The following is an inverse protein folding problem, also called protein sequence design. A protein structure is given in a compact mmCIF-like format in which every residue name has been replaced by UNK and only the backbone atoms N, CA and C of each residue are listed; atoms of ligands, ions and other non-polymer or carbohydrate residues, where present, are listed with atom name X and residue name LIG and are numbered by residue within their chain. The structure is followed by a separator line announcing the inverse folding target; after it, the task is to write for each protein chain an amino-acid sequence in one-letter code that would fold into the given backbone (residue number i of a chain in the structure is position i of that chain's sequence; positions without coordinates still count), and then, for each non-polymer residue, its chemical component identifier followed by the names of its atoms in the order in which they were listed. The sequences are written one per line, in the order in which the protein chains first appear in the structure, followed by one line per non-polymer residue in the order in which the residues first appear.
data_IF_093326328292
#
_entry.id   IF_093326328292
#
_cell.length_a   1.000
_cell.length_b   1.000
_cell.length_c   1.000
_cell.angle_alpha   90.00
_cell.angle_beta   90.00
_cell.angle_gamma   90.00
#
_symmetry.space_group_name_H-M   'P 1'
#
loop_
_entity.id
_entity.type
_entity.pdbx_description
1 polymer ?
#
# COMPACT_ATOMS: atom_id res chain seq x y z
N UNK A 1 -61.53 -9.64 -33.03
CA UNK A 1 -60.48 -8.33 -33.67
C UNK A 1 -59.18 -8.28 -32.82
N UNK A 2 -58.38 -8.03 -33.43
CA UNK A 2 -57.03 -8.87 -33.49
C UNK A 2 -56.83 -7.00 -33.52
N UNK A 3 -56.09 -5.90 -31.99
CA UNK A 3 -54.97 -5.64 -32.19
C UNK A 3 -53.69 -5.38 -31.94
N UNK A 4 -53.03 -5.35 -33.54
CA UNK A 4 -51.73 -5.11 -33.25
C UNK A 4 -51.38 -3.86 -32.79
N UNK A 5 -50.33 -3.95 -31.62
CA UNK A 5 -49.76 -2.66 -31.35
C UNK A 5 -48.18 -2.80 -31.30
N UNK A 6 -47.48 -1.93 -32.49
CA UNK A 6 -46.25 -2.14 -32.56
C UNK A 6 -45.11 -1.71 -31.54
N UNK A 7 -43.93 -2.49 -31.56
CA UNK A 7 -43.23 -2.00 -30.87
C UNK A 7 -41.95 -1.02 -32.42
N UNK A 8 -42.00 -0.18 -31.54
CA UNK A 8 -40.65 0.83 -32.26
C UNK A 8 -39.43 0.84 -31.43
N UNK A 9 -38.46 -0.05 -31.71
CA UNK A 9 -37.37 0.63 -31.04
C UNK A 9 -36.45 1.16 -31.41
N UNK A 10 -36.09 2.46 -30.58
CA UNK A 10 -35.24 3.21 -30.97
C UNK A 10 -33.72 3.14 -30.67
N UNK A 11 -32.89 3.19 -31.86
CA UNK A 11 -31.23 2.66 -32.25
C UNK A 11 -30.82 3.93 -31.23
N UNK A 12 -30.50 3.20 -30.35
CA UNK A 12 -29.69 4.47 -29.33
C UNK A 12 -28.12 4.06 -29.81
N UNK A 13 -27.37 4.95 -30.72
CA UNK A 13 -25.71 4.98 -31.41
C UNK A 13 -25.23 5.25 -30.56
N UNK A 14 -24.44 3.81 -29.82
CA UNK A 14 -23.11 4.12 -29.52
C UNK A 14 -22.02 4.72 -30.38
N UNK A 15 -21.49 6.01 -30.07
CA UNK A 15 -20.43 6.42 -30.88
C UNK A 15 -18.86 6.01 -29.91
N UNK A 16 -18.68 5.01 -30.21
CA UNK A 16 -16.95 4.46 -29.70
C UNK A 16 -16.45 5.82 -29.88
N UNK A 17 -15.57 5.83 -28.91
CA UNK A 17 -14.45 7.15 -27.85
C UNK A 17 -13.18 6.99 -29.09
N UNK A 18 -12.60 6.86 -30.39
CA UNK A 18 -11.45 6.59 -30.80
C UNK A 18 -10.27 7.16 -29.78
N UNK A 19 -9.12 6.29 -29.68
CA UNK A 19 -8.12 6.23 -29.29
C UNK A 19 -7.02 6.75 -30.00
N UNK A 20 -6.99 8.47 -29.61
CA UNK A 20 -6.33 9.47 -30.26
C UNK A 20 -4.94 9.11 -28.95
N UNK A 21 -4.24 8.42 -29.45
CA UNK A 21 -2.40 8.25 -29.77
C UNK A 21 -1.65 9.32 -28.40
N UNK A 22 -1.54 8.67 -27.06
CA UNK A 22 -0.40 8.76 -26.53
C UNK A 22 0.87 8.14 -26.30
N UNK A 23 1.03 8.11 -28.02
CA UNK A 23 2.72 7.50 -28.12
C UNK A 23 3.70 8.19 -27.79
N UNK A 24 4.19 8.54 -26.76
CA UNK A 24 5.62 8.85 -26.65
C UNK A 24 6.59 8.33 -25.24
N UNK A 25 7.57 7.96 -25.69
CA UNK A 25 8.86 7.84 -25.18
C UNK A 25 8.62 6.92 -24.08
N UNK A 26 8.68 5.19 -23.82
CA UNK A 26 9.15 4.78 -22.81
C UNK A 26 11.10 4.78 -23.40
N UNK A 27 11.27 4.98 -23.09
CA UNK A 27 13.15 5.32 -22.98
C UNK A 27 13.37 3.99 -22.15
N UNK A 28 13.31 2.88 -22.28
CA UNK A 28 13.88 1.84 -22.06
C UNK A 28 15.53 2.12 -21.60
N UNK A 29 15.58 2.29 -20.17
CA UNK A 29 16.48 2.07 -19.41
C UNK A 29 16.73 0.82 -19.41
N UNK A 30 16.70 -0.43 -20.04
CA UNK A 30 17.47 -1.37 -19.39
C UNK A 30 18.27 -1.07 -18.55
N UNK A 31 17.85 -1.46 -16.81
CA UNK A 31 18.79 -1.30 -15.93
C UNK A 31 18.68 -2.38 -15.83
N UNK A 32 20.22 -3.49 -15.40
CA UNK A 32 20.66 -4.39 -15.57
C UNK A 32 19.85 -5.04 -14.57
N UNK A 33 19.00 -6.25 -15.03
CA UNK A 33 18.10 -7.09 -13.99
C UNK A 33 19.16 -7.09 -12.63
N UNK A 34 18.85 -6.43 -11.93
CA UNK A 34 19.88 -6.49 -10.34
C UNK A 34 19.71 -7.96 -10.29
N UNK A 35 20.65 -8.75 -10.18
CA UNK A 35 20.28 -9.99 -9.31
C UNK A 35 20.50 -9.78 -8.23
N UNK A 36 19.12 -10.62 -7.52
CA UNK A 36 19.34 -10.28 -6.24
C UNK A 36 19.91 -10.98 -5.22
N UNK A 37 20.96 -10.80 -3.98
CA UNK A 37 21.15 -11.56 -3.56
C UNK A 37 20.40 -11.32 -2.40
N UNK A 38 20.53 -13.01 -1.13
CA UNK A 38 19.92 -13.06 0.00
C UNK A 38 21.40 -12.73 0.84
N UNK A 39 20.78 -11.79 1.93
CA UNK A 39 21.84 -11.24 2.73
C UNK A 39 21.12 -11.69 4.87
N UNK A 40 21.77 -11.85 5.39
CA UNK A 40 21.43 -11.95 6.69
C UNK A 40 20.94 -10.23 7.46
N UNK A 41 19.62 -10.61 8.10
CA UNK A 41 19.30 -9.42 8.56
C UNK A 41 20.17 -8.18 9.23
N UNK A 42 20.77 -6.94 9.09
CA UNK A 42 21.44 -6.11 9.93
C UNK A 42 21.26 -6.44 11.37
N UNK A 43 22.45 -7.13 12.16
CA UNK A 43 22.68 -7.66 12.91
C UNK A 43 23.04 -6.38 14.25
N UNK A 44 23.65 -5.20 13.88
CA UNK A 44 24.04 -4.15 14.82
C UNK A 44 23.44 -2.91 14.80
N UNK A 45 23.91 -1.88 15.54
CA UNK A 45 22.97 -0.59 15.42
C UNK A 45 23.54 -0.17 14.46
N UNK A 46 25.03 -0.17 13.75
CA UNK A 46 25.79 0.34 12.98
C UNK A 46 25.12 0.00 11.28
N UNK A 47 24.69 -1.67 11.72
CA UNK A 47 24.23 -1.91 10.02
C UNK A 47 22.77 -1.51 10.07
N UNK A 48 21.91 -1.68 11.17
CA UNK A 48 20.73 -0.45 10.46
C UNK A 48 20.98 1.17 10.69
N UNK A 49 21.93 1.78 11.15
CA UNK A 49 22.25 2.99 10.83
C UNK A 49 22.88 2.99 9.41
N UNK A 50 23.27 2.47 9.13
CA UNK A 50 23.99 2.29 7.05
C UNK A 50 22.91 1.82 6.20
N UNK A 51 22.08 1.04 7.19
CA UNK A 51 21.09 0.57 6.16
C UNK A 51 19.85 1.81 6.22
N UNK A 52 19.68 2.24 7.00
CA UNK A 52 18.97 3.47 7.17
C UNK A 52 19.54 5.28 6.35
N UNK A 53 20.60 5.02 5.90
CA UNK A 53 21.48 6.19 5.68
C UNK A 53 20.89 5.58 3.89
N UNK A 54 21.12 4.35 3.52
CA UNK A 54 21.02 4.19 1.95
C UNK A 54 19.89 5.13 1.46
N UNK A 55 20.08 5.84 0.35
CA UNK A 55 18.77 6.73 -0.30
C UNK A 55 17.82 5.76 -1.51
N UNK A 56 17.91 4.56 -1.77
CA UNK A 56 17.66 3.95 -2.70
C UNK A 56 16.55 3.03 -1.89
N UNK A 57 15.21 3.76 -1.95
CA UNK A 57 14.15 2.78 -1.28
C UNK A 57 13.29 1.76 -1.88
N UNK A 58 12.66 0.72 -2.09
CA UNK A 58 12.54 -0.34 -3.01
C UNK A 58 11.24 -0.62 -2.41
N UNK A 59 10.39 -1.15 -3.32
CA UNK A 59 9.23 -0.95 -2.75
C UNK A 59 8.45 -2.87 -3.44
N UNK A 60 8.58 -3.66 -2.84
CA UNK A 60 7.63 -4.95 -3.35
C UNK A 60 5.92 -4.90 -3.95
N UNK A 61 6.11 -5.36 -5.07
CA UNK A 61 4.73 -5.45 -5.78
C UNK A 61 4.40 -6.87 -6.46
N UNK A 62 3.25 -7.17 -6.40
CA UNK A 62 2.64 -8.39 -7.55
C UNK A 62 2.17 -8.06 -8.69
N UNK A 63 2.45 -7.99 -9.86
CA UNK A 63 1.98 -8.04 -11.23
C UNK A 63 0.95 -8.76 -11.56
N UNK A 64 0.28 -8.02 -12.86
CA UNK A 64 -1.07 -8.72 -13.04
C UNK A 64 -0.84 -10.03 -13.20
N UNK A 65 0.06 -10.96 -13.75
CA UNK A 65 -0.07 -12.84 -13.97
C UNK A 65 0.89 -13.31 -12.67
N UNK A 66 0.69 -12.66 -11.38
CA UNK A 66 1.10 -13.13 -10.19
C UNK A 66 2.85 -12.82 -9.75
N UNK A 67 3.24 -12.33 -11.10
CA UNK A 67 4.58 -12.49 -10.77
C UNK A 67 5.43 -10.92 -9.43
N UNK A 68 6.33 -11.60 -8.72
CA UNK A 68 6.41 -11.10 -7.76
C UNK A 68 7.73 -9.95 -8.61
N UNK A 69 7.75 -8.21 -8.08
CA UNK A 69 8.71 -7.33 -9.40
C UNK A 69 9.42 -6.78 -7.45
N UNK A 70 9.94 -6.47 -7.87
CA UNK A 70 10.76 -5.36 -7.04
C UNK A 70 11.29 -3.90 -7.92
N UNK A 71 11.16 -2.76 -7.50
CA UNK A 71 11.53 -1.58 -7.98
C UNK A 71 11.79 -0.86 -6.65
N UNK A 72 12.53 0.61 -7.49
CA UNK A 72 12.86 1.41 -6.72
C UNK A 72 11.92 2.60 -6.70
N UNK A 73 11.46 3.08 -5.57
CA UNK A 73 10.66 4.25 -5.24
C UNK A 73 11.01 5.12 -6.12
N UNK A 74 10.41 6.04 -6.67
CA UNK A 74 10.37 7.07 -7.90
C UNK A 74 9.68 7.98 -7.23
N UNK A 75 10.65 9.44 -7.07
CA UNK A 75 10.33 10.48 -6.25
C UNK A 75 9.61 11.06 -4.81
N UNK A 76 11.04 9.95 -4.54
CA UNK A 76 11.19 10.49 -3.07
C UNK A 76 11.40 11.98 -2.94
N UNK A 77 10.43 12.80 -2.09
CA UNK A 77 10.10 14.15 -2.24
C UNK A 77 8.88 14.82 -3.02
N UNK A 78 7.96 14.38 -3.64
CA UNK A 78 7.19 14.97 -4.40
C UNK A 78 5.87 14.40 -3.90
N UNK A 79 6.24 14.33 -2.76
CA UNK A 79 4.79 13.52 -1.82
C UNK A 79 4.48 12.21 -2.59
N UNK A 80 3.69 11.39 -1.45
CA UNK A 80 3.07 10.48 -2.11
C UNK A 80 1.59 10.40 -3.11
N UNK A 81 1.53 10.03 -4.09
CA UNK A 81 0.28 9.92 -5.27
C UNK A 81 -1.32 9.93 -3.83
N UNK A 82 -2.18 10.43 -4.39
CA UNK A 82 -3.41 9.95 -3.38
C UNK A 82 -3.75 9.04 -3.73
N UNK A 83 -3.93 8.61 -2.90
CA UNK A 83 -4.75 7.00 -2.52
C UNK A 83 -6.04 7.20 -2.80
N UNK A 84 -6.63 6.35 -3.96
CA UNK A 84 -8.04 6.43 -4.43
C UNK A 84 -8.60 4.86 -4.62
N UNK A 85 -9.82 5.33 -4.10
CA UNK A 85 -10.40 3.96 -3.80
C UNK A 85 -12.14 4.19 -4.82
N UNK A 86 -12.03 3.36 -5.73
CA UNK A 86 -13.09 3.78 -6.90
C UNK A 86 -14.52 2.44 -5.70
N UNK A 87 -15.75 3.64 -5.88
CA UNK A 87 -16.93 2.55 -5.52
C UNK A 87 -18.09 2.48 -6.65
N UNK A 88 -17.23 1.77 -7.36
CA UNK A 88 -18.48 1.70 -8.75
C UNK A 88 -18.71 3.25 -9.50
N UNK A 89 -19.82 3.24 -9.68
CA UNK A 89 -20.46 4.13 -10.30
C UNK A 89 -21.06 5.63 -9.48
N UNK A 90 -20.80 5.35 -8.23
CA UNK A 90 -21.12 6.42 -7.11
C UNK A 90 -19.54 7.56 -7.04
N UNK A 91 -18.70 7.36 -7.24
CA UNK A 91 -17.93 8.54 -6.66
C UNK A 91 -16.44 7.40 -6.58
N UNK A 92 -15.66 8.10 -5.74
CA UNK A 92 -14.28 7.77 -5.21
C UNK A 92 -14.28 8.30 -3.77
N UNK A 93 -13.43 7.60 -3.13
CA UNK A 93 -12.59 7.80 -1.91
C UNK A 93 -11.01 8.37 -2.06
N UNK A 94 -10.81 9.66 -1.67
CA UNK A 94 -9.21 9.99 -1.95
C UNK A 94 -8.63 10.43 -0.47
N UNK A 95 -7.66 9.37 -0.33
CA UNK A 95 -6.51 9.48 0.90
C UNK A 95 -5.16 10.30 0.86
N UNK A 96 -5.34 11.38 1.57
CA UNK A 96 -4.21 12.34 1.38
C UNK A 96 -3.06 12.09 2.19
N UNK A 97 -2.19 11.60 2.19
CA UNK A 97 -1.02 11.60 3.18
C UNK A 97 0.25 12.51 2.91
N UNK A 98 0.20 13.25 3.82
CA UNK A 98 1.18 15.13 3.81
C UNK A 98 2.07 14.24 5.13
N UNK A 99 2.34 13.20 5.64
CA UNK A 99 3.43 13.13 6.64
C UNK A 99 3.06 13.51 7.69
N UNK A 100 4.17 14.36 8.31
CA UNK A 100 4.12 15.46 9.44
C UNK A 100 2.90 16.84 9.26
N UNK A 101 2.83 16.79 7.89
CA UNK A 101 1.84 17.94 7.76
C UNK A 101 -0.04 17.63 7.84
N UNK A 102 -0.12 16.25 8.54
CA UNK A 102 -1.36 15.48 8.65
C UNK A 102 -1.79 15.07 7.30
N UNK A 103 -3.30 14.79 7.25
CA UNK A 103 -3.53 14.49 5.65
C UNK A 103 -5.10 14.36 5.52
N UNK A 104 -5.96 14.05 5.07
CA UNK A 104 -7.57 13.94 5.00
C UNK A 104 -7.81 12.25 3.98
N UNK A 105 -9.26 12.36 4.63
CA UNK A 105 -9.80 11.20 4.13
C UNK A 105 -10.89 12.32 3.21
N UNK A 106 -11.17 11.96 1.67
CA UNK A 106 -12.00 12.56 1.42
C UNK A 106 -13.01 12.03 0.18
N UNK A 107 -14.39 12.16 -0.29
CA UNK A 107 -15.13 11.58 -0.99
C UNK A 107 -15.44 12.89 -2.33
N UNK A 108 -15.41 11.76 -3.41
CA UNK A 108 -15.96 12.32 -4.66
C UNK A 108 -16.89 12.06 -5.32
N UNK A 109 -17.99 12.28 -5.44
CA UNK A 109 -19.09 12.32 -5.85
C UNK A 109 -18.94 11.86 -7.47
N UNK A 110 -19.13 11.19 -8.41
CA UNK A 110 -19.06 10.71 -9.72
C UNK A 110 -19.90 11.69 -10.41
N UNK A 111 -20.68 11.99 -10.11
CA UNK A 111 -21.99 13.07 -10.61
C UNK A 111 -21.33 14.55 -10.74
N UNK A 112 -19.90 14.59 -10.25
CA UNK A 112 -19.48 15.83 -10.32
C UNK A 112 -19.62 17.03 -9.51
N UNK A 113 -19.97 16.67 -8.30
CA UNK A 113 -20.57 17.09 -7.16
C UNK A 113 -19.12 17.16 -6.67
N UNK A 114 -19.40 18.96 -4.98
CA UNK A 114 -18.04 18.55 -4.76
C UNK A 114 -17.28 18.00 -4.33
N UNK A 115 -15.96 18.15 -3.73
CA UNK A 115 -15.12 16.85 -2.55
C UNK A 115 -15.58 17.56 -1.29
N UNK A 116 -16.02 16.03 -0.76
CA UNK A 116 -16.66 16.49 0.76
C UNK A 116 -15.40 15.85 1.60
N UNK A 117 -14.81 16.78 2.55
CA UNK A 117 -14.00 15.93 3.41
C UNK A 117 -14.46 15.16 4.70
N UNK A 118 -14.10 13.65 5.03
CA UNK A 118 -14.84 12.79 5.70
C UNK A 118 -14.08 12.81 7.07
N UNK A 119 -12.50 12.92 6.79
CA UNK A 119 -11.70 12.91 8.09
C UNK A 119 -10.76 13.87 8.21
N UNK A 120 -10.25 13.87 8.96
CA UNK A 120 -9.01 14.71 9.09
C UNK A 120 -7.86 13.57 9.62
N UNK A 121 -7.29 12.69 8.83
CA UNK A 121 -6.52 11.44 9.14
C UNK A 121 -5.24 11.39 8.47
N UNK A 122 -4.18 10.63 8.19
CA UNK A 122 -3.40 10.23 7.69
C UNK A 122 -3.55 8.91 6.66
N UNK A 123 -3.89 8.85 5.51
CA UNK A 123 -4.71 7.04 5.18
C UNK A 123 -3.17 7.05 4.84
N UNK A 124 -3.14 5.30 4.61
CA UNK A 124 -1.90 4.56 4.45
C UNK A 124 -2.39 3.41 3.34
N UNK A 125 -3.71 3.02 3.52
CA UNK A 125 -4.51 2.05 2.51
C UNK A 125 -5.61 1.96 2.90
N UNK A 126 -6.58 1.35 1.65
CA UNK A 126 -7.79 0.89 1.98
C UNK A 126 -7.83 -0.57 1.70
N UNK A 127 -9.03 -1.50 2.03
CA UNK A 127 -9.55 -2.51 2.26
C UNK A 127 -10.86 -2.60 1.97
N UNK A 128 -11.40 -3.84 1.28
CA UNK A 128 -12.88 -3.73 1.57
C UNK A 128 -13.45 -5.51 2.09
N UNK A 129 -14.30 -5.13 2.60
CA UNK A 129 -15.09 -6.72 2.86
C UNK A 129 -16.33 -6.52 3.46
N UNK A 130 -17.38 -7.39 2.58
CA UNK A 130 -18.66 -7.35 2.41
C UNK A 130 -19.18 -6.12 2.41
N UNK A 131 -19.20 -5.03 1.41
CA UNK A 131 -19.37 -3.88 1.16
C UNK A 131 -18.87 -2.53 2.05
N UNK A 132 -18.53 -2.90 3.04
CA UNK A 132 -17.59 -1.81 3.73
C UNK A 132 -16.07 -1.86 3.59
N UNK A 133 -15.86 -0.33 3.40
CA UNK A 133 -14.73 -0.16 3.12
C UNK A 133 -14.05 0.19 4.61
N UNK A 134 -12.27 -0.33 4.60
CA UNK A 134 -11.71 0.12 5.56
C UNK A 134 -10.15 0.81 5.09
N UNK A 135 -10.08 1.52 6.28
CA UNK A 135 -8.78 2.55 6.11
C UNK A 135 -7.83 2.64 7.17
N UNK A 136 -6.77 2.20 6.88
CA UNK A 136 -5.51 1.84 7.83
C UNK A 136 -4.82 3.13 7.65
N UNK A 137 -4.54 4.22 8.95
CA UNK A 137 -4.33 5.21 9.13
C UNK A 137 -3.50 5.73 10.25
N UNK A 138 -2.68 6.65 10.12
CA UNK A 138 -1.78 6.82 11.16
C UNK A 138 -0.30 7.77 10.57
N UNK A 139 0.16 8.19 11.93
CA UNK A 139 1.49 8.81 11.65
C UNK A 139 2.74 7.88 12.22
N UNK A 140 3.86 7.99 11.50
CA UNK A 140 5.02 7.61 12.22
C UNK A 140 6.10 8.65 12.40
N UNK A 141 6.06 9.09 14.18
CA UNK A 141 6.93 10.12 14.62
C UNK A 141 8.05 9.15 15.61
N UNK A 142 8.51 7.81 15.72
CA UNK A 142 8.84 7.12 16.03
C UNK A 142 8.10 5.65 16.83
N UNK A 143 8.75 4.95 17.17
CA UNK A 143 8.77 3.52 17.85
C UNK A 143 6.69 3.74 18.07
N UNK A 144 6.74 4.64 18.75
CA UNK A 144 4.90 5.26 19.10
C UNK A 144 4.23 5.67 18.20
N UNK A 145 2.94 5.50 17.64
CA UNK A 145 1.98 6.21 16.41
C UNK A 145 0.64 5.94 16.39
N UNK A 146 -0.04 7.04 16.28
CA UNK A 146 -1.35 6.70 16.43
C UNK A 146 -2.26 5.85 15.58
N UNK A 147 -2.32 4.61 15.18
CA UNK A 147 -2.44 3.76 14.32
C UNK A 147 -3.53 3.24 14.43
N UNK A 148 -4.50 3.92 13.82
CA UNK A 148 -6.12 3.39 13.48
C UNK A 148 -6.43 2.41 12.28
N UNK A 149 -7.52 1.65 12.29
CA UNK A 149 -8.57 1.27 11.56
C UNK A 149 -10.00 1.96 11.74
N UNK A 150 -10.44 3.00 10.39
CA UNK A 150 -11.48 3.66 10.39
C UNK A 150 -12.58 2.14 9.42
N UNK A 151 -13.59 1.92 9.91
CA UNK A 151 -14.64 1.60 8.64
C UNK A 151 -15.98 2.53 8.55
N UNK A 152 -15.77 2.50 6.99
CA UNK A 152 -16.93 3.25 6.29
C UNK A 152 -17.66 2.83 5.54
N UNK A 153 -19.27 3.05 5.71
CA UNK A 153 -20.27 2.64 5.07
C UNK A 153 -20.94 3.86 4.68
N UNK A 154 -21.29 3.68 3.14
CA UNK A 154 -22.02 4.51 2.84
C UNK A 154 -23.67 4.06 3.28
N UNK A 155 -24.35 5.31 3.69
CA UNK A 155 -25.88 5.32 3.60
C UNK A 155 -26.28 5.63 2.05
N UNK A 156 -27.99 5.24 2.47
CA UNK A 156 -28.40 5.41 0.61
C UNK A 156 -28.75 6.68 0.95
N UNK A 157 -29.05 7.47 1.61
CA UNK A 157 -28.49 9.20 1.77
C UNK A 157 -27.45 9.72 1.54
N UNK A 158 -26.58 8.97 1.08
CA UNK A 158 -25.26 9.76 0.37
C UNK A 158 -24.53 9.95 1.29
N UNK A 159 -24.83 10.27 2.76
CA UNK A 159 -24.24 10.41 3.83
C UNK A 159 -22.76 9.18 4.06
N UNK A 160 -21.73 9.46 4.78
CA UNK A 160 -21.39 8.37 5.39
C UNK A 160 -21.02 8.07 6.65
N UNK A 161 -21.48 6.63 7.29
CA UNK A 161 -21.10 6.23 8.33
C UNK A 161 -19.95 5.95 8.84
N UNK A 162 -18.93 6.60 9.53
CA UNK A 162 -17.24 6.37 10.11
C UNK A 162 -17.31 6.22 11.45
N UNK A 163 -16.45 5.32 11.39
CA UNK A 163 -16.55 4.34 12.78
C UNK A 163 -14.83 4.10 13.06
N UNK A 164 -14.24 4.54 13.80
CA UNK A 164 -13.20 3.60 14.22
C UNK A 164 -12.91 2.53 15.14
N UNK A 165 -12.74 1.41 14.52
CA UNK A 165 -13.18 0.23 14.60
C UNK A 165 -12.11 -0.67 15.71
N UNK A 166 -10.73 -0.39 15.15
CA UNK A 166 -9.17 -0.51 16.36
C UNK A 166 -8.40 0.09 16.23
N UNK A 167 -8.01 0.39 17.35
CA UNK A 167 -6.27 0.77 17.89
C UNK A 167 -5.35 0.23 17.66
N UNK A 168 -4.54 0.58 16.41
CA UNK A 168 -3.34 -0.33 16.37
C UNK A 168 -1.93 0.07 17.08
N UNK A 169 -1.99 0.82 17.72
CA UNK A 169 -1.17 1.61 18.92
C UNK A 169 0.44 1.92 18.30
N UNK A 170 0.39 1.36 16.69
CA UNK A 170 1.51 1.67 15.89
C UNK A 170 1.20 2.12 14.34
N UNK A 171 1.88 2.76 13.98
CA UNK A 171 1.69 3.79 12.53
C UNK A 171 1.52 2.45 11.70
N UNK A 172 0.55 2.04 10.60
CA UNK A 172 1.20 1.31 9.35
C UNK A 172 1.62 2.26 8.53
N UNK A 173 2.55 1.42 7.56
CA UNK A 173 3.16 2.23 6.53
C UNK A 173 2.88 1.81 5.27
N UNK A 174 2.63 0.36 4.97
CA UNK A 174 2.25 -0.18 4.03
C UNK A 174 1.15 -1.16 4.11
N UNK A 175 0.11 -1.63 3.24
CA UNK A 175 -0.96 -2.70 3.44
C UNK A 175 -0.97 -3.65 2.27
N UNK A 176 -1.27 -4.43 2.38
CA UNK A 176 -1.93 -5.60 1.72
C UNK A 176 -2.87 -6.51 1.98
N UNK A 177 -4.13 -6.32 0.98
CA UNK A 177 -5.45 -6.71 1.34
C UNK A 177 -5.71 -7.57 0.61
N UNK A 178 -6.43 -9.02 0.90
CA UNK A 178 -7.20 -9.92 0.23
C UNK A 178 -8.03 -10.93 0.97
N UNK A 179 -9.22 -11.14 0.37
CA UNK A 179 -10.55 -11.94 0.68
C UNK A 179 -10.81 -11.53 1.64
N UNK A 180 -10.50 -10.37 2.53
CA UNK A 180 -11.29 -10.01 4.01
C UNK A 180 -10.47 -10.30 5.09
N UNK A 181 -9.16 -10.38 4.66
CA UNK A 181 -7.68 -10.49 5.32
C UNK A 181 -7.27 -9.31 4.58
N UNK A 182 -6.56 -8.47 6.03
CA UNK A 182 -5.85 -7.04 5.53
C UNK A 182 -4.64 -7.57 6.33
N UNK A 183 -3.02 -7.26 5.69
CA UNK A 183 -1.87 -7.64 6.24
C UNK A 183 -1.06 -6.29 6.24
N UNK A 184 -0.68 -5.54 7.20
CA UNK A 184 -0.16 -4.09 7.54
C UNK A 184 1.04 -4.01 8.03
N UNK A 185 2.03 -3.83 7.06
CA UNK A 185 3.57 -3.55 7.60
C UNK A 185 3.64 -2.11 8.79
N UNK A 186 3.99 -2.06 9.63
CA UNK A 186 3.94 -0.88 11.01
C UNK A 186 5.35 -0.50 11.06
N UNK A 187 5.37 0.65 11.74
CA UNK A 187 6.94 1.00 12.21
C UNK A 187 7.72 -0.36 13.40
N UNK A 188 6.91 -1.43 13.95
CA UNK A 188 8.07 -2.67 14.67
C UNK A 188 7.26 -3.51 14.04
N UNK A 189 6.91 -4.29 12.78
CA UNK A 189 6.85 -5.36 12.54
C UNK A 189 5.61 -5.97 11.68
N UNK A 190 5.39 -6.64 11.05
CA UNK A 190 4.12 -7.13 10.76
C UNK A 190 2.63 -7.47 11.48
N UNK A 191 1.36 -6.72 11.06
CA UNK A 191 0.31 -6.96 11.52
C UNK A 191 -0.71 -7.59 10.67
N UNK A 192 -1.76 -8.84 10.94
CA UNK A 192 -2.28 -9.51 10.23
C UNK A 192 -3.73 -9.00 11.05
N UNK A 193 -4.90 -8.75 10.36
CA UNK A 193 -5.88 -8.66 10.95
C UNK A 193 -7.08 -9.06 9.56
N UNK A 194 -8.15 -9.60 10.59
CA UNK A 194 -9.12 -10.59 9.87
C UNK A 194 -10.30 -9.66 10.33
N UNK A 195 -11.07 -8.77 9.27
CA UNK A 195 -11.73 -7.78 9.03
C UNK A 195 -13.00 -8.44 9.30
N UNK A 196 -13.34 -9.22 9.20
CA UNK A 196 -14.59 -10.31 9.97
C UNK A 196 -14.86 -9.74 11.54
N UNK A 197 -14.09 -10.05 11.94
CA UNK A 197 -13.65 -10.11 13.30
C UNK A 197 -13.29 -8.78 14.22
N UNK A 198 -12.49 -8.79 13.30
CA UNK A 198 -11.95 -7.54 13.61
C UNK A 198 -10.16 -7.28 14.67
N UNK A 199 -10.02 -8.54 14.76
CA UNK A 199 -9.17 -9.39 15.33
C UNK A 199 -7.21 -8.94 15.16
N UNK A 200 -6.88 -8.35 15.35
CA UNK A 200 -5.51 -8.03 15.09
C UNK A 200 -4.23 -9.26 15.80
N UNK A 201 -3.52 -9.90 14.87
CA UNK A 201 -2.50 -10.67 14.95
C UNK A 201 -1.25 -10.38 14.77
N UNK A 202 0.09 -10.07 15.69
CA UNK A 202 1.58 -9.28 15.30
C UNK A 202 2.17 -10.92 14.58
N UNK A 203 2.26 -10.94 13.47
CA UNK A 203 3.39 -11.76 12.57
C UNK A 203 4.88 -11.60 13.02
N UNK A 204 5.50 -10.36 13.02
CA UNK A 204 6.72 -10.86 12.82
C UNK A 204 6.97 -9.11 13.66
N UNK A 205 7.64 -9.60 14.82
CA UNK A 205 8.06 -8.10 15.18
C UNK A 205 9.96 -7.71 14.96
N UNK A 206 9.75 -6.51 14.26
CA UNK A 206 11.83 -6.11 14.42
C UNK A 206 11.55 -4.35 15.28
N UNK A 207 11.72 -4.17 15.92
CA UNK A 207 11.74 -2.92 17.16
C UNK A 207 12.57 -1.80 16.35
N UNK A 208 13.01 -2.32 15.16
CA UNK A 208 14.55 -1.32 14.44
C UNK A 208 13.91 -0.95 12.82
N UNK A 209 12.90 -1.61 12.40
CA UNK A 209 12.25 -0.94 10.83
C UNK A 209 11.79 0.10 11.14
N UNK A 210 10.62 0.85 12.59
CA UNK A 210 11.17 2.50 11.88
C UNK A 210 12.06 3.30 11.37
N UNK A 211 13.39 2.88 11.49
CA UNK A 211 14.48 3.27 10.90
C UNK A 211 14.94 3.09 9.24
N UNK A 212 14.10 1.71 8.95
CA UNK A 212 14.02 1.28 7.94
C UNK A 212 13.62 1.89 6.63
N UNK A 213 12.66 2.42 7.03
CA UNK A 213 11.40 3.02 6.82
C UNK A 213 10.72 1.98 5.12
N UNK A 214 10.18 1.22 6.19
CA UNK A 214 9.22 0.19 5.21
C UNK A 214 8.14 0.76 4.50
N UNK A 215 7.85 0.62 3.20
CA UNK A 215 6.70 1.40 2.22
C UNK A 215 5.72 0.36 1.53
N UNK A 216 6.20 -1.08 1.59
CA UNK A 216 4.84 -1.82 0.88
C UNK A 216 5.08 -3.04 1.68
N UNK A 217 3.85 -3.88 1.25
CA UNK A 217 3.99 -5.24 2.05
C UNK A 217 3.07 -5.96 1.02
N UNK A 218 3.73 -7.37 0.52
CA UNK A 218 2.55 -8.22 -0.81
C UNK A 218 3.15 -9.81 0.05
N UNK A 219 2.06 -10.53 -0.24
CA UNK A 219 2.12 -12.03 0.04
C UNK A 219 2.41 -12.36 -1.16
N UNK A 220 3.38 -13.31 -1.43
CA UNK A 220 3.81 -14.19 -2.72
C UNK A 220 4.21 -15.47 -2.10
N UNK A 221 3.70 -16.31 -2.70
CA UNK A 221 4.38 -18.18 -2.40
C UNK A 221 4.45 -18.23 -0.89
N UNK A 222 3.56 -17.91 -0.05
CA UNK A 222 3.65 -18.23 1.39
C UNK A 222 4.36 -17.24 1.65
N UNK A 223 4.92 -16.61 1.26
CA UNK A 223 5.83 -15.51 1.77
C UNK A 223 5.47 -14.02 2.01
N UNK A 224 6.03 -13.30 2.72
CA UNK A 224 5.67 -11.65 2.84
C UNK A 224 6.80 -11.18 2.43
N UNK A 225 7.08 -10.30 1.47
CA UNK A 225 7.95 -9.36 1.02
C UNK A 225 7.36 -7.61 1.54
N UNK A 226 8.18 -7.28 2.02
CA UNK A 226 8.21 -5.64 2.63
C UNK A 226 9.24 -5.16 2.05
N UNK A 227 8.92 -4.09 1.37
CA UNK A 227 10.20 -3.11 0.35
C UNK A 227 10.22 -1.62 1.63
N UNK A 228 11.60 -1.53 1.61
CA UNK A 228 12.41 -0.96 2.80
C UNK A 228 13.73 0.05 1.87
N UNK A 229 14.76 0.76 2.46
CA UNK A 229 15.67 1.24 2.23
C UNK A 229 16.72 0.13 2.20
N UNK A 230 17.58 -0.05 1.21
CA UNK A 230 19.00 -1.14 0.72
C UNK A 230 18.41 -1.81 0.16
N UNK A 231 16.97 -2.70 -0.19
CA UNK A 231 16.22 -3.86 -0.30
C UNK A 231 15.11 -4.54 0.07
N UNK A 232 14.24 -5.29 0.13
CA UNK A 232 13.18 -5.97 0.28
C UNK A 232 13.37 -7.06 1.56
N UNK A 233 12.86 -6.72 2.75
CA UNK A 233 12.86 -7.66 3.26
C UNK A 233 11.86 -9.16 3.20
N UNK A 234 12.35 -10.20 3.31
CA UNK A 234 11.41 -11.52 2.85
C UNK A 234 10.99 -12.43 4.50
N UNK A 235 9.94 -12.37 4.64
CA UNK A 235 9.67 -12.91 5.91
C UNK A 235 9.32 -14.48 5.11
N UNK A 236 9.82 -15.35 5.55
CA UNK A 236 8.90 -16.86 5.33
C UNK A 236 8.45 -17.62 6.74
N UNK A 237 8.23 -18.35 6.46
CA UNK A 237 7.39 -19.24 7.89
C UNK A 237 8.09 -20.24 8.58
N UNK A 238 8.10 -19.91 9.73
CA UNK A 238 9.34 -20.98 10.54
C UNK A 238 8.53 -21.68 11.98
N UNK A 239 9.12 -22.35 12.47
CA UNK A 239 8.34 -23.11 13.79
C UNK A 239 8.09 -21.49 14.61
N UNK A 240 6.55 -21.58 14.79
CA UNK A 240 6.10 -20.69 15.94
C UNK A 240 6.32 -19.14 15.43
N UNK A 241 6.54 -18.84 14.23
CA UNK A 241 6.67 -17.51 13.61
C UNK A 241 7.18 -17.12 12.35
N UNK A 242 7.68 -16.11 11.50
CA UNK A 242 8.59 -15.92 10.85
C UNK A 242 10.11 -15.80 11.04
N UNK A 243 10.58 -15.99 9.83
CA UNK A 243 12.04 -15.76 9.77
C UNK A 243 12.20 -14.61 8.93
N UNK A 244 13.05 -13.54 9.37
CA UNK A 244 13.66 -12.69 8.14
C UNK A 244 14.78 -13.07 7.51
N UNK A 245 15.07 -12.60 5.84
CA UNK A 245 15.52 -12.58 5.51
C UNK A 245 15.98 -11.19 4.42
N UNK A 246 16.95 -10.53 3.94
CA UNK A 246 17.23 -10.02 3.41
C UNK A 246 17.32 -9.74 1.64
N UNK A 247 16.61 -9.02 0.80
CA UNK A 247 16.88 -9.45 -0.54
C UNK A 247 17.61 -7.87 -1.46
N UNK A 248 18.55 -7.83 -1.23
CA UNK A 248 19.17 -6.42 -1.53
C UNK A 248 19.84 -6.86 -3.05
N UNK A 249 20.37 -5.71 -4.21
CA UNK A 249 20.78 -5.82 -5.31
C UNK A 249 22.05 -5.98 -4.93
N UNK A 250 23.00 -7.21 -5.90
CA UNK A 250 24.14 -7.64 -5.85
C UNK A 250 25.27 -6.61 -5.76
N UNK A 251 24.92 -5.25 -6.04
CA UNK A 251 25.94 -3.97 -6.15
C UNK A 251 25.96 -3.35 -4.53
N UNK A 252 24.82 -4.33 -3.59
CA UNK A 252 24.82 -3.44 -2.53
C UNK A 252 24.67 -4.63 -0.66
N UNK A 253 25.26 -5.53 -1.33
CA UNK A 253 25.59 -7.14 -0.42
C UNK A 253 26.49 -6.18 1.28
N UNK A 254 27.20 -5.30 0.60
CA UNK A 254 28.11 -4.72 1.64
C UNK A 254 27.81 -3.42 1.72
N UNK A 255 28.47 -3.18 3.29
CA UNK A 255 28.85 -1.98 3.19
C UNK A 255 30.41 -1.23 2.87
N UNK A 256 30.42 -0.34 2.46
CA UNK A 256 31.99 0.29 2.60
C UNK A 256 32.04 1.70 2.90
N UNK A 257 33.03 2.38 4.05
CA UNK A 257 33.59 3.67 4.33
C UNK A 257 32.20 4.29 5.00
N UNK A 258 31.61 5.16 4.60
CA UNK A 258 30.08 5.70 5.20
C UNK A 258 29.36 5.53 4.44
N UNK A 259 29.13 3.89 4.86
CA UNK A 259 27.51 3.10 4.89
C UNK A 259 27.02 3.30 2.99
N UNK A 260 28.51 3.41 2.09
CA UNK A 260 28.21 3.03 0.72
C UNK A 260 28.04 1.80 0.63
N UNK A 261 26.65 1.41 -0.40
CA UNK A 261 26.66 0.54 -0.91
C UNK A 261 27.76 -0.20 -2.12
N UNK A 262 28.42 -1.41 -1.43
CA UNK A 262 29.11 -2.20 -2.09
C UNK A 262 28.83 -3.92 -2.74
N UNK A 263 29.21 -4.48 -4.08
CA UNK A 263 29.07 -6.35 -4.43
C UNK A 263 29.27 -6.79 -3.03
#
# INVERSE_FOLDING_TARGET
MRDEAALAEAAVGHREPSPMLNALAWLTATTAASSWTVIEPPQSRVDYLCTSSVQKEWRAQVGRHGELRFAPRTGAGQGEPELVWAIGKRGRLIGNNRGLAGGSLDWLPAGGGPRQKLLDITPIGFAQYRGDIFVAAGLSHRIEGDGSIYRLRARDNGRWQIDRVLDLQEAPLGTYAREGEWTLVTAIGVTHLDLRTLQARRLHTNLNWWQLGPSSIVGHKDRWYIGARRGVVRLTPDEGGYREQWMVPSDCRSFTGDCQCAP
#
